data_IF_182924854074
#
_entry.id   IF_182924854074
#
_cell.length_a   1.000
_cell.length_b   1.000
_cell.length_c   1.000
_cell.angle_alpha   90.00
_cell.angle_beta   90.00
_cell.angle_gamma   90.00
#
_symmetry.space_group_name_H-M   'P 1'
#
loop_
_entity.id
_entity.type
_entity.pdbx_description
1 polymer ?
#
# COMPACT_ATOMS: atom_id res chain seq x y z
N UNK A 1 33.38 38.48 17.05
CA UNK A 1 33.02 38.94 16.12
C UNK A 1 31.81 38.30 15.41
N UNK A 2 30.70 38.89 15.90
CA UNK A 2 29.70 39.36 15.00
C UNK A 2 28.38 37.73 14.44
N UNK A 3 27.48 37.89 14.07
CA UNK A 3 26.16 38.55 15.00
C UNK A 3 25.06 37.22 14.31
N UNK A 4 24.12 37.07 15.65
CA UNK A 4 23.13 36.52 14.68
C UNK A 4 21.96 37.46 14.81
N UNK A 5 21.16 37.22 13.86
CA UNK A 5 19.72 38.12 13.76
C UNK A 5 18.30 37.46 14.95
N UNK A 6 17.97 38.70 15.58
CA UNK A 6 16.68 38.47 16.03
C UNK A 6 15.55 37.99 15.74
N UNK A 7 14.51 37.73 16.57
CA UNK A 7 12.92 37.01 16.75
C UNK A 7 12.45 38.08 16.96
N UNK A 8 11.04 38.52 16.59
CA UNK A 8 10.25 39.60 17.07
C UNK A 8 9.25 38.69 17.95
N UNK A 9 9.81 39.59 19.33
CA UNK A 9 8.88 39.70 20.61
C UNK A 9 6.65 40.55 20.15
N UNK A 10 5.95 39.88 20.83
CA UNK A 10 4.64 40.39 20.88
C UNK A 10 4.67 41.25 22.26
N UNK A 11 3.80 42.11 22.12
CA UNK A 11 3.72 42.74 23.59
C UNK A 11 2.22 42.03 24.59
N UNK A 12 2.39 42.63 25.93
CA UNK A 12 1.58 42.54 26.50
C UNK A 12 1.13 43.37 26.71
N UNK A 13 -0.52 42.73 27.23
CA UNK A 13 -1.17 43.82 27.66
C UNK A 13 -1.94 43.46 28.87
N UNK A 14 -2.65 45.00 29.76
CA UNK A 14 -2.73 45.00 30.61
C UNK A 14 -3.42 44.69 31.82
N UNK A 15 -3.41 44.76 32.84
CA UNK A 15 -4.19 44.96 34.14
C UNK A 15 -5.38 45.78 34.38
N UNK A 16 -6.76 45.87 35.06
CA UNK A 16 -7.34 46.59 35.50
C UNK A 16 -8.69 46.03 36.09
N UNK A 17 -8.59 45.35 37.42
CA UNK A 17 -8.96 46.15 38.53
C UNK A 17 -10.63 46.08 38.81
N UNK A 18 -10.31 45.40 40.38
CA UNK A 18 -12.10 46.03 41.41
C UNK A 18 -12.71 45.59 41.25
N UNK A 19 -13.63 44.69 42.32
CA UNK A 19 -15.06 44.88 42.76
C UNK A 19 -15.28 46.05 43.45
N UNK A 20 -16.10 45.84 44.10
CA UNK A 20 -17.55 45.09 44.82
C UNK A 20 -18.60 45.94 44.94
N UNK A 21 -19.33 44.74 45.51
CA UNK A 21 -20.67 44.63 46.68
C UNK A 21 -22.35 45.02 45.75
N UNK A 22 -23.20 44.37 46.61
CA UNK A 22 -24.89 44.60 46.01
C UNK A 22 -24.94 45.77 47.37
N UNK A 23 -26.40 45.65 47.76
CA UNK A 23 -27.68 45.50 47.29
C UNK A 23 -28.80 46.72 46.63
N UNK A 24 -29.93 46.12 46.29
CA UNK A 24 -31.44 46.55 46.51
C UNK A 24 -32.33 46.01 45.30
N UNK A 25 -33.58 46.21 45.64
CA UNK A 25 -35.31 46.09 45.40
C UNK A 25 -35.19 47.14 45.92
N UNK A 26 -36.75 47.54 45.59
CA UNK A 26 -38.13 47.50 44.73
C UNK A 26 -38.37 48.50 43.64
N UNK A 27 -39.33 47.80 42.84
CA UNK A 27 -40.70 48.82 42.20
C UNK A 27 -41.56 48.23 41.12
N UNK A 28 -42.95 47.90 41.86
CA UNK A 28 -43.54 47.38 40.53
C UNK A 28 -44.00 49.09 39.92
N UNK A 29 -44.38 49.19 38.44
CA UNK A 29 -45.65 49.67 37.56
C UNK A 29 -45.66 49.46 36.53
N UNK A 30 -47.18 48.95 35.79
CA UNK A 30 -47.56 49.61 34.64
C UNK A 30 -47.32 48.85 33.31
N UNK A 31 -48.48 48.09 32.87
CA UNK A 31 -49.11 47.51 31.58
C UNK A 31 -48.29 47.45 30.33
N UNK A 32 -48.62 46.66 29.44
CA UNK A 32 -47.88 47.07 28.16
C UNK A 32 -48.79 46.94 27.10
N UNK A 33 -48.68 47.66 26.11
CA UNK A 33 -49.76 47.71 25.12
C UNK A 33 -48.81 46.87 23.74
N UNK A 34 -49.90 46.24 23.45
CA UNK A 34 -50.03 44.87 23.04
C UNK A 34 -49.32 45.63 21.66
N UNK A 35 -48.63 45.04 20.93
CA UNK A 35 -48.00 45.09 19.60
C UNK A 35 -48.99 44.57 18.51
N UNK A 36 -49.81 45.50 17.65
CA UNK A 36 -50.30 44.52 16.46
C UNK A 36 -49.33 43.62 16.11
N UNK A 37 -49.98 42.11 16.55
CA UNK A 37 -49.28 40.68 15.94
C UNK A 37 -49.30 40.59 14.30
N UNK A 38 -48.60 40.87 13.40
CA UNK A 38 -48.81 40.77 11.83
C UNK A 38 -48.37 39.43 11.52
N UNK A 39 -49.67 38.61 11.16
CA UNK A 39 -49.41 37.33 10.66
C UNK A 39 -49.41 36.96 9.35
N UNK A 40 -48.41 36.01 8.95
CA UNK A 40 -48.93 35.98 7.06
C UNK A 40 -49.27 34.26 7.21
N UNK A 41 -49.61 33.74 6.25
CA UNK A 41 -50.52 32.84 6.02
C UNK A 41 -49.22 31.23 5.75
N UNK A 42 -49.05 30.11 6.54
CA UNK A 42 -47.96 29.30 6.22
C UNK A 42 -48.20 28.68 4.70
N UNK A 43 -46.69 28.66 3.94
CA UNK A 43 -47.46 27.69 2.59
C UNK A 43 -47.66 26.71 2.59
N UNK A 44 -47.80 25.73 3.41
CA UNK A 44 -48.17 24.25 3.53
C UNK A 44 -49.86 23.89 3.67
N UNK A 45 -49.77 24.44 5.40
CA UNK A 45 -51.35 24.38 5.31
C UNK A 45 -52.21 25.45 5.71
N UNK A 46 -51.49 26.43 5.37
CA UNK A 46 -52.48 27.87 4.71
C UNK A 46 -53.12 28.77 6.21
N UNK A 47 -52.80 28.03 7.26
CA UNK A 47 -53.28 28.32 9.02
C UNK A 47 -52.14 30.00 9.15
N UNK A 48 -52.59 30.84 9.54
CA UNK A 48 -51.86 31.84 9.86
C UNK A 48 -50.39 31.83 11.37
N UNK A 49 -49.63 32.42 10.81
CA UNK A 49 -48.82 32.28 11.95
C UNK A 49 -47.78 33.63 12.23
N UNK A 50 -47.11 33.90 12.98
CA UNK A 50 -46.25 34.89 13.55
C UNK A 50 -45.18 35.20 12.54
N UNK A 51 -45.12 36.20 11.70
CA UNK A 51 -44.37 36.69 10.59
C UNK A 51 -42.77 36.05 10.77
N UNK A 52 -42.43 36.02 11.64
CA UNK A 52 -41.02 35.33 12.61
C UNK A 52 -41.08 34.04 12.46
N UNK A 53 -41.57 33.31 12.51
CA UNK A 53 -41.54 31.84 12.83
C UNK A 53 -41.40 31.11 11.83
N UNK A 54 -39.85 30.41 12.26
CA UNK A 54 -39.43 29.63 11.08
C UNK A 54 -39.89 28.18 11.24
N UNK A 55 -40.73 28.14 12.01
CA UNK A 55 -41.66 26.47 11.40
C UNK A 55 -43.10 26.70 12.06
N UNK A 56 -44.16 26.29 10.69
CA UNK A 56 -45.16 26.31 11.38
C UNK A 56 -45.71 25.05 12.50
N UNK A 57 -46.24 26.13 13.55
CA UNK A 57 -46.99 25.51 14.90
C UNK A 57 -47.58 24.82 14.67
N UNK A 58 -48.79 24.36 13.48
CA UNK A 58 -49.77 23.38 12.86
C UNK A 58 -49.27 22.33 12.64
N UNK A 59 -48.39 22.58 11.68
CA UNK A 59 -47.82 21.18 10.80
C UNK A 59 -46.41 21.03 11.05
N UNK A 60 -46.04 21.52 11.58
CA UNK A 60 -44.44 21.24 12.26
C UNK A 60 -43.25 21.50 10.85
N UNK A 61 -43.56 21.98 9.94
CA UNK A 61 -43.05 22.35 8.44
C UNK A 61 -42.31 23.20 8.51
N UNK A 62 -40.62 23.58 8.32
CA UNK A 62 -40.05 24.90 8.25
C UNK A 62 -40.07 25.57 7.03
N UNK A 63 -40.95 26.79 7.34
CA UNK A 63 -40.99 27.68 6.23
C UNK A 63 -39.83 28.38 5.53
N UNK A 64 -38.58 28.04 5.95
CA UNK A 64 -37.56 28.48 5.37
C UNK A 64 -37.50 27.82 3.94
N UNK A 65 -37.75 27.98 2.67
CA UNK A 65 -36.93 27.57 1.40
C UNK A 65 -35.53 27.07 1.45
N UNK A 66 -34.89 28.04 1.99
CA UNK A 66 -33.29 27.40 2.12
C UNK A 66 -33.09 25.87 2.79
N UNK A 67 -33.92 25.91 3.22
CA UNK A 67 -33.90 23.90 4.22
C UNK A 67 -34.34 23.13 3.49
N UNK A 68 -35.22 23.34 2.68
CA UNK A 68 -36.24 22.23 1.03
C UNK A 68 -35.32 22.62 0.26
N UNK A 69 -34.11 23.53 -0.42
CA UNK A 69 -32.88 23.48 -1.22
C UNK A 69 -31.79 22.25 -1.00
N UNK A 70 -31.29 22.31 0.50
CA UNK A 70 -30.08 21.92 1.13
C UNK A 70 -30.72 20.44 0.82
N UNK A 71 -32.09 19.86 1.28
CA UNK A 71 -32.32 18.79 0.88
C UNK A 71 -32.03 17.85 -0.04
N UNK A 72 -32.47 19.02 -0.98
CA UNK A 72 -32.58 18.38 -2.35
C UNK A 72 -30.98 18.43 -3.04
N UNK A 73 -30.15 18.96 -2.55
CA UNK A 73 -28.55 19.16 -2.83
C UNK A 73 -27.92 18.02 -2.32
N UNK A 74 -28.79 17.48 -1.06
CA UNK A 74 -27.73 16.38 -0.17
C UNK A 74 -28.32 15.10 -1.24
N UNK A 75 -29.71 14.91 -1.69
CA UNK A 75 -29.45 13.93 -2.94
C UNK A 75 -28.14 14.17 -4.14
N UNK A 76 -28.25 15.46 -4.87
CA UNK A 76 -27.46 15.71 -6.11
C UNK A 76 -26.24 15.25 -5.61
N UNK A 77 -25.89 15.39 -4.43
CA UNK A 77 -23.96 15.34 -4.04
C UNK A 77 -24.40 13.59 -3.52
N UNK A 78 -25.07 12.37 -3.27
CA UNK A 78 -25.32 11.52 -2.87
C UNK A 78 -25.06 10.46 -4.50
N UNK A 79 -25.65 10.99 -5.53
CA UNK A 79 -25.53 10.55 -7.18
C UNK A 79 -24.31 10.72 -7.44
N UNK A 80 -23.90 12.25 -7.23
CA UNK A 80 -22.37 12.27 -7.59
C UNK A 80 -21.30 11.33 -7.54
N UNK A 81 -21.39 11.27 -6.06
CA UNK A 81 -20.60 10.33 -5.14
C UNK A 81 -20.69 8.70 -5.91
N UNK A 82 -21.83 8.51 -6.16
CA UNK A 82 -21.97 7.06 -6.49
C UNK A 82 -21.21 6.72 -7.66
N UNK A 83 -21.43 7.95 -9.15
CA UNK A 83 -20.55 8.02 -10.08
C UNK A 83 -19.33 8.07 -10.39
N UNK A 84 -18.58 9.06 -9.35
CA UNK A 84 -17.36 8.97 -8.99
C UNK A 84 -16.50 7.39 -8.61
N UNK A 85 -17.46 6.90 -7.40
CA UNK A 85 -17.24 5.52 -7.30
C UNK A 85 -16.90 4.48 -8.57
N UNK A 86 -17.97 3.91 -8.88
CA UNK A 86 -17.89 3.64 -10.49
C UNK A 86 -17.10 3.81 -11.53
N UNK A 87 -16.31 5.48 -11.58
CA UNK A 87 -15.50 5.85 -12.40
C UNK A 87 -14.15 5.49 -12.11
N UNK A 88 -13.96 4.93 -10.83
CA UNK A 88 -12.47 4.79 -9.90
C UNK A 88 -12.27 3.35 -10.04
N UNK A 89 -13.58 2.50 -9.69
CA UNK A 89 -13.46 1.08 -10.42
C UNK A 89 -13.21 0.70 -11.93
N UNK A 90 -13.77 1.38 -12.11
CA UNK A 90 -12.97 1.63 -13.78
C UNK A 90 -11.90 1.77 -14.07
N UNK A 91 -11.26 2.73 -13.55
CA UNK A 91 -9.82 2.95 -14.14
C UNK A 91 -8.94 2.34 -13.09
N UNK A 92 -9.35 1.35 -12.37
CA UNK A 92 -8.34 0.95 -11.48
C UNK A 92 -8.53 -0.98 -12.31
N UNK A 93 -9.45 -1.08 -12.99
CA UNK A 93 -10.00 -1.70 -13.52
C UNK A 93 -8.69 -2.10 -14.78
N UNK A 94 -8.88 -0.56 -15.73
CA UNK A 94 -8.49 -0.53 -16.92
C UNK A 94 -6.55 -0.36 -16.98
N UNK A 95 -6.07 0.39 -15.61
CA UNK A 95 -4.75 0.03 -15.34
C UNK A 95 -4.14 -1.70 -14.94
N UNK A 96 -4.99 -2.46 -14.34
CA UNK A 96 -4.80 -3.86 -13.98
C UNK A 96 -4.89 -4.79 -15.84
N UNK A 97 -5.74 -4.30 -16.34
CA UNK A 97 -5.44 -4.93 -17.93
C UNK A 97 -4.60 -4.14 -18.78
N UNK A 98 -3.96 -3.06 -18.19
CA UNK A 98 -3.19 -2.80 -19.06
C UNK A 98 -1.58 -3.21 -18.72
N UNK A 99 -1.85 -3.59 -17.15
CA UNK A 99 -0.59 -4.52 -16.46
C UNK A 99 -0.49 -5.77 -17.01
N UNK A 100 -1.68 -6.12 -17.10
CA UNK A 100 -1.63 -7.73 -17.82
C UNK A 100 -0.98 -8.06 -19.25
N UNK A 101 -1.25 -7.26 -20.29
CA UNK A 101 -1.16 -7.23 -21.63
C UNK A 101 0.49 -6.63 -21.78
N UNK A 102 1.10 -5.48 -21.00
CA UNK A 102 2.62 -5.27 -20.51
C UNK A 102 3.23 -6.30 -19.93
N UNK A 103 2.66 -7.69 -19.46
CA UNK A 103 3.02 -8.35 -18.86
C UNK A 103 3.03 -9.48 -19.77
N UNK A 104 2.07 -9.68 -20.76
CA UNK A 104 1.96 -10.64 -22.14
C UNK A 104 2.90 -10.47 -22.94
N UNK A 105 3.24 -9.08 -23.23
CA UNK A 105 4.07 -8.77 -24.22
C UNK A 105 5.45 -8.54 -23.54
N UNK A 106 5.64 -8.64 -22.86
CA UNK A 106 7.19 -8.89 -21.72
C UNK A 106 7.86 -10.40 -21.68
N UNK A 107 6.40 -11.05 -21.10
CA UNK A 107 6.53 -12.64 -21.56
C UNK A 107 7.18 -12.57 -22.85
N UNK A 108 6.59 -12.59 -24.52
CA UNK A 108 6.49 -12.17 -25.32
C UNK A 108 7.83 -12.04 -25.91
N UNK A 109 8.24 -11.36 -25.33
CA UNK A 109 9.48 -10.44 -25.81
C UNK A 109 10.69 -11.64 -25.37
N UNK A 110 10.25 -12.03 -24.08
CA UNK A 110 11.43 -13.14 -23.42
C UNK A 110 11.54 -13.98 -23.95
N UNK A 111 10.30 -14.65 -24.87
CA UNK A 111 10.41 -15.88 -25.24
C UNK A 111 11.29 -15.52 -26.85
N UNK A 112 11.32 -14.26 -27.24
CA UNK A 112 11.83 -14.25 -28.71
C UNK A 112 12.92 -13.47 -28.36
N UNK A 113 13.69 -13.13 -26.85
CA UNK A 113 14.47 -13.12 -26.55
C UNK A 113 15.61 -14.45 -26.86
N UNK A 114 14.83 -15.50 -25.79
CA UNK A 114 15.27 -16.77 -25.71
C UNK A 114 15.54 -17.13 -27.41
N UNK A 115 14.46 -17.63 -27.80
CA UNK A 115 15.11 -17.59 -30.00
C UNK A 115 15.84 -17.28 -30.51
N UNK A 116 15.99 -16.06 -30.14
CA UNK A 116 17.39 -15.33 -31.01
C UNK A 116 18.79 -15.79 -30.09
N UNK A 117 18.60 -16.17 -28.96
CA UNK A 117 19.87 -16.69 -27.95
C UNK A 117 20.01 -18.06 -28.83
N UNK A 118 18.87 -19.31 -29.32
CA UNK A 118 19.41 -20.39 -29.49
C UNK A 118 19.48 -20.41 -30.89
N UNK A 119 19.21 -19.54 -31.45
CA UNK A 119 19.83 -19.48 -32.96
C UNK A 119 21.39 -18.97 -33.34
N UNK A 120 21.31 -18.06 -32.50
CA UNK A 120 22.94 -17.69 -32.34
C UNK A 120 23.81 -18.72 -32.05
N UNK A 121 23.37 -19.22 -30.87
CA UNK A 121 24.19 -20.35 -29.99
C UNK A 121 24.33 -21.30 -31.54
N UNK A 122 23.58 -21.86 -32.21
CA UNK A 122 23.52 -22.82 -33.03
C UNK A 122 24.24 -22.57 -34.08
N UNK A 123 24.13 -20.66 -34.60
CA UNK A 123 25.15 -20.65 -35.91
C UNK A 123 26.53 -20.32 -35.26
N UNK A 124 26.64 -19.73 -34.21
CA UNK A 124 28.01 -20.06 -33.57
C UNK A 124 28.53 -21.58 -33.71
N UNK A 125 27.86 -22.11 -33.01
CA UNK A 125 28.46 -24.06 -33.47
C UNK A 125 28.69 -24.38 -35.19
N UNK A 126 27.47 -24.23 -35.62
CA UNK A 126 27.91 -24.28 -37.22
C UNK A 126 28.94 -23.39 -37.50
N UNK A 127 29.53 -22.86 -37.47
CA UNK A 127 30.65 -21.87 -37.67
C UNK A 127 32.06 -22.43 -36.90
N UNK A 128 32.05 -22.87 -35.89
CA UNK A 128 32.83 -23.67 -35.18
C UNK A 128 33.07 -24.71 -36.18
N UNK A 129 31.90 -25.67 -36.23
CA UNK A 129 32.15 -27.19 -37.08
C UNK A 129 32.88 -26.86 -38.53
N UNK A 130 32.56 -26.14 -38.92
CA UNK A 130 32.99 -25.16 -40.33
C UNK A 130 34.34 -24.78 -40.31
N UNK A 131 34.91 -23.67 -39.11
CA UNK A 131 36.46 -23.45 -38.83
C UNK A 131 36.67 -25.20 -38.38
N UNK A 132 36.59 -26.38 -37.84
CA UNK A 132 37.63 -27.24 -37.43
C UNK A 132 37.39 -27.97 -39.05
N UNK A 133 36.39 -28.29 -39.80
CA UNK A 133 36.95 -28.63 -41.12
C UNK A 133 37.53 -28.11 -41.39
N UNK A 134 37.56 -26.54 -42.02
CA UNK A 134 38.95 -26.18 -42.98
C UNK A 134 40.20 -26.17 -42.53
N UNK A 135 40.52 -26.39 -40.57
CA UNK A 135 41.26 -27.02 -39.80
C UNK A 135 41.87 -27.91 -40.72
N UNK A 136 41.11 -28.96 -39.99
CA UNK A 136 41.56 -30.37 -40.78
C UNK A 136 41.63 -30.68 -42.58
N UNK A 137 41.26 -30.03 -42.94
CA UNK A 137 41.93 -30.05 -44.57
C UNK A 137 42.94 -29.30 -44.83
N UNK A 138 43.42 -27.88 -44.21
CA UNK A 138 44.70 -27.67 -43.94
C UNK A 138 45.64 -28.79 -43.20
N UNK A 139 45.45 -29.28 -42.50
CA UNK A 139 46.27 -30.63 -41.50
C UNK A 139 46.51 -31.55 -42.76
N UNK A 140 45.77 -32.34 -43.22
CA UNK A 140 45.47 -33.21 -44.55
C UNK A 140 46.32 -32.20 -45.49
N UNK A 141 45.93 -31.52 -45.85
CA UNK A 141 47.00 -30.86 -47.29
C UNK A 141 48.60 -30.58 -46.55
N UNK A 142 48.42 -30.28 -45.19
CA UNK A 142 50.06 -29.71 -45.35
C UNK A 142 50.57 -31.34 -44.75
N UNK A 143 49.84 -32.45 -44.44
CA UNK A 143 50.40 -33.54 -44.20
C UNK A 143 51.37 -34.46 -45.74
N UNK A 144 49.62 -34.22 -46.78
CA UNK A 144 50.07 -34.41 -47.93
C UNK A 144 51.41 -33.82 -49.10
N UNK A 145 51.57 -32.59 -48.28
CA UNK A 145 52.62 -31.67 -48.91
C UNK A 145 53.89 -31.91 -48.49
N UNK A 146 53.87 -32.57 -46.79
CA UNK A 146 55.07 -33.00 -46.07
C UNK A 146 55.30 -34.61 -46.81
N UNK A 147 54.30 -35.13 -46.99
CA UNK A 147 54.51 -36.78 -47.75
C UNK A 147 54.71 -36.59 -49.13
N UNK A 148 54.32 -35.43 -50.04
CA UNK A 148 55.00 -35.37 -51.23
C UNK A 148 56.22 -34.42 -50.94
N UNK A 149 56.83 -33.45 -50.03
CA UNK A 149 58.34 -33.09 -49.76
C UNK A 149 58.85 -33.80 -49.59
N UNK A 150 58.70 -35.49 -48.90
CA UNK A 150 59.20 -36.51 -48.27
C UNK A 150 59.90 -37.23 -49.56
N UNK A 151 58.76 -37.76 -50.17
CA UNK A 151 58.85 -38.53 -51.47
C UNK A 151 59.87 -37.49 -52.58
N UNK A 152 59.68 -36.12 -52.50
CA UNK A 152 60.16 -35.62 -53.63
C UNK A 152 61.67 -35.35 -53.19
N UNK A 153 61.85 -35.27 -51.54
CA UNK A 153 63.32 -35.40 -50.93
C UNK A 153 63.92 -36.66 -50.88
N UNK A 154 63.22 -37.82 -51.07
CA UNK A 154 63.65 -38.99 -51.13
C UNK A 154 64.40 -38.88 -52.94
N UNK A 155 63.67 -38.80 -53.59
CA UNK A 155 63.85 -38.81 -55.06
C UNK A 155 65.02 -37.72 -55.76
N UNK A 156 64.22 -36.23 -54.62
CA UNK A 156 65.64 -35.37 -54.69
C UNK A 156 67.19 -35.81 -54.15
N UNK A 157 67.44 -37.17 -53.12
CA UNK A 157 68.03 -37.73 -52.75
C UNK A 157 68.72 -38.64 -53.75
N UNK A 158 68.02 -39.54 -54.88
CA UNK A 158 68.14 -39.93 -55.93
C UNK A 158 68.89 -38.99 -56.84
N UNK A 159 68.10 -37.63 -56.97
CA UNK A 159 68.82 -36.65 -58.25
C UNK A 159 69.49 -35.57 -57.85
N UNK A 160 69.91 -35.82 -56.40
CA UNK A 160 71.05 -34.61 -55.78
C UNK A 160 72.29 -35.61 -55.90
N UNK A 161 71.89 -36.96 -55.72
CA UNK A 161 73.30 -37.35 -56.39
C UNK A 161 73.83 -37.14 -58.22
N UNK A 162 73.02 -36.86 -58.84
CA UNK A 162 72.62 -36.51 -59.56
C UNK A 162 72.70 -35.09 -60.54
N UNK A 163 72.17 -34.13 -59.34
CA UNK A 163 72.26 -32.46 -59.69
C UNK A 163 72.66 -31.74 -58.47
N UNK A 164 74.52 -31.62 -58.57
CA UNK A 164 75.16 -31.01 -57.44
C UNK A 164 75.50 -29.55 -58.65
N UNK A 165 74.13 -29.36 -59.37
CA UNK A 165 74.36 -28.07 -60.51
C UNK A 165 73.17 -27.11 -60.84
N UNK A 166 72.37 -26.85 -60.01
CA UNK A 166 71.02 -25.59 -60.25
C UNK A 166 70.38 -25.86 -59.28
N UNK A 167 70.98 -24.98 -57.58
CA UNK A 167 70.27 -24.44 -56.90
C UNK A 167 70.78 -23.01 -56.93
N UNK A 168 69.24 -22.19 -57.20
CA UNK A 168 68.92 -20.70 -57.48
C UNK A 168 67.47 -20.75 -57.50
N UNK A 169 66.40 -21.03 -57.57
CA UNK A 169 65.09 -21.08 -58.18
C UNK A 169 64.19 -21.37 -57.39
N UNK A 170 65.00 -22.20 -56.45
CA UNK A 170 63.78 -22.73 -55.01
C UNK A 170 63.97 -22.41 -53.70
N UNK A 171 64.45 -21.47 -53.44
CA UNK A 171 64.46 -20.20 -52.45
C UNK A 171 63.69 -19.38 -52.13
N UNK A 172 63.31 -19.14 -53.83
CA UNK A 172 62.57 -17.33 -53.83
C UNK A 172 61.48 -18.31 -53.77
N UNK A 173 61.00 -19.15 -53.99
CA UNK A 173 59.60 -19.39 -53.71
C UNK A 173 59.17 -20.31 -52.38
N UNK A 174 60.02 -20.81 -51.90
CA UNK A 174 60.26 -20.55 -50.51
C UNK A 174 59.88 -19.68 -49.45
N UNK A 175 60.45 -18.92 -49.72
CA UNK A 175 60.72 -17.38 -49.04
C UNK A 175 59.47 -16.40 -49.51
N UNK A 176 58.59 -16.72 -50.35
CA UNK A 176 57.54 -16.12 -50.88
C UNK A 176 55.74 -16.92 -50.09
N UNK A 177 56.38 -18.17 -49.96
CA UNK A 177 55.25 -19.11 -49.13
C UNK A 177 55.52 -18.83 -47.86
N UNK A 178 56.97 -18.30 -46.97
CA UNK A 178 57.18 -18.25 -45.71
C UNK A 178 56.45 -16.36 -45.79
N UNK A 179 56.72 -15.69 -46.33
CA UNK A 179 56.21 -14.30 -45.85
C UNK A 179 54.47 -14.43 -46.15
N UNK A 180 53.63 -15.08 -46.79
CA UNK A 180 52.69 -15.84 -47.19
C UNK A 180 52.04 -16.35 -45.91
N UNK A 181 52.50 -17.34 -45.18
CA UNK A 181 52.10 -17.70 -44.26
C UNK A 181 52.14 -16.79 -42.94
N UNK A 182 53.31 -15.99 -42.76
CA UNK A 182 53.52 -14.62 -41.48
C UNK A 182 52.75 -13.87 -41.87
N UNK A 183 52.08 -13.35 -42.97
CA UNK A 183 50.77 -12.46 -43.17
C UNK A 183 49.94 -13.12 -42.86
N UNK A 184 49.47 -14.26 -43.30
CA UNK A 184 48.40 -15.04 -42.84
C UNK A 184 48.09 -15.05 -41.36
N UNK A 185 49.29 -15.82 -40.62
CA UNK A 185 49.63 -15.71 -39.24
C UNK A 185 49.08 -14.03 -38.23
N UNK A 186 49.43 -13.69 -39.12
CA UNK A 186 49.59 -12.10 -38.59
C UNK A 186 47.94 -11.76 -38.67
N UNK A 187 47.36 -11.86 -39.55
CA UNK A 187 45.98 -11.67 -39.52
C UNK A 187 44.53 -12.82 -39.19
N UNK A 188 45.03 -13.56 -38.47
CA UNK A 188 44.62 -14.51 -37.78
C UNK A 188 45.05 -13.82 -36.56
N UNK A 189 45.43 -13.52 -35.70
CA UNK A 189 45.84 -12.80 -34.80
C UNK A 189 45.43 -12.04 -34.20
N UNK A 190 45.02 -10.81 -35.74
CA UNK A 190 44.37 -9.97 -35.21
C UNK A 190 42.82 -9.90 -35.08
N UNK A 191 42.11 -10.78 -35.84
CA UNK A 191 40.77 -11.78 -35.84
C UNK A 191 40.74 -12.34 -34.55
N UNK A 192 41.54 -12.98 -33.97
CA UNK A 192 41.33 -13.92 -32.91
C UNK A 192 41.36 -12.61 -31.46
N UNK A 193 41.97 -12.00 -31.60
CA UNK A 193 42.12 -10.60 -30.92
C UNK A 193 40.69 -9.83 -30.46
N UNK A 194 39.95 -9.22 -31.95
CA UNK A 194 38.77 -9.04 -32.07
C UNK A 194 37.72 -9.91 -31.47
N UNK A 195 37.61 -11.01 -31.86
CA UNK A 195 36.79 -12.03 -31.22
C UNK A 195 36.72 -12.49 -30.02
N UNK A 196 37.64 -12.52 -28.66
CA UNK A 196 38.11 -13.05 -28.01
C UNK A 196 37.57 -11.20 -26.91
N UNK A 197 37.80 -10.02 -27.59
CA UNK A 197 37.18 -8.80 -27.08
C UNK A 197 35.91 -8.45 -27.33
N UNK A 198 35.26 -8.89 -28.58
CA UNK A 198 33.78 -9.02 -28.75
C UNK A 198 33.12 -10.19 -27.76
N UNK A 199 33.92 -11.42 -27.69
CA UNK A 199 33.03 -12.29 -26.79
C UNK A 199 32.98 -11.62 -25.20
N UNK A 200 34.29 -10.78 -24.96
CA UNK A 200 33.94 -10.76 -23.42
C UNK A 200 33.12 -9.39 -23.32
N UNK A 201 33.07 -8.56 -24.18
CA UNK A 201 31.75 -7.51 -24.47
C UNK A 201 30.28 -8.23 -24.13
N UNK A 202 30.54 -9.26 -25.11
CA UNK A 202 29.04 -9.81 -25.04
C UNK A 202 28.83 -10.70 -23.89
N UNK A 203 29.27 -10.89 -23.08
CA UNK A 203 29.57 -11.56 -21.57
C UNK A 203 29.42 -10.30 -20.64
N UNK A 204 29.65 -10.05 -20.75
CA UNK A 204 29.50 -8.33 -19.75
C UNK A 204 28.85 -7.67 -20.24
N UNK A 205 27.88 -7.56 -21.32
CA UNK A 205 26.73 -7.13 -21.66
C UNK A 205 25.10 -8.43 -21.30
N UNK A 206 25.65 -9.47 -21.20
CA UNK A 206 24.44 -10.19 -20.91
C UNK A 206 24.69 -10.33 -19.07
N UNK A 207 25.47 -10.17 -18.59
CA UNK A 207 26.13 -10.15 -16.70
C UNK A 207 25.45 -8.59 -16.38
N UNK A 208 25.23 -7.80 -16.84
CA UNK A 208 24.69 -6.80 -17.04
C UNK A 208 23.09 -6.80 -16.98
N UNK A 209 22.33 -7.14 -17.97
CA UNK A 209 21.24 -7.39 -18.31
C UNK A 209 20.81 -8.46 -17.52
N UNK A 210 21.30 -9.78 -16.64
CA UNK A 210 21.14 -10.76 -16.01
C UNK A 210 20.75 -10.14 -14.67
N UNK A 211 21.54 -9.27 -14.06
CA UNK A 211 21.88 -8.14 -13.19
C UNK A 211 20.54 -7.19 -13.11
N UNK A 212 20.13 -6.54 -14.14
CA UNK A 212 18.92 -5.54 -14.03
C UNK A 212 17.74 -6.51 -14.09
N UNK A 213 17.26 -7.60 -15.27
CA UNK A 213 16.35 -8.35 -14.99
C UNK A 213 16.11 -9.03 -13.30
N UNK A 214 17.20 -9.79 -12.80
CA UNK A 214 16.64 -9.86 -11.31
C UNK A 214 16.30 -8.80 -10.52
N UNK A 215 17.27 -7.65 -10.53
CA UNK A 215 16.77 -6.50 -9.81
C UNK A 215 15.18 -6.38 -10.04
N UNK A 216 14.89 -6.21 -11.09
CA UNK A 216 13.05 -6.01 -11.35
C UNK A 216 12.39 -7.09 -10.61
N UNK A 217 12.94 -8.35 -11.10
CA UNK A 217 12.35 -9.32 -10.35
C UNK A 217 12.18 -9.63 -9.11
N UNK A 218 12.52 -8.94 -7.95
CA UNK A 218 13.01 -8.57 -6.63
C UNK A 218 12.02 -7.66 -6.33
N UNK A 219 12.05 -6.27 -7.41
CA UNK A 219 10.78 -5.38 -7.05
C UNK A 219 9.79 -5.83 -7.32
N UNK A 220 8.88 -6.71 -8.23
CA UNK A 220 8.14 -7.36 -8.57
C UNK A 220 7.70 -7.85 -7.72
N UNK A 221 8.14 -9.12 -6.90
CA UNK A 221 7.75 -9.57 -5.93
C UNK A 221 7.52 -9.11 -4.64
N UNK A 222 8.49 -8.18 -4.18
CA UNK A 222 8.03 -6.94 -3.52
C UNK A 222 6.70 -6.84 -3.08
N UNK A 223 6.44 -5.76 -4.77
CA UNK A 223 5.05 -5.50 -5.03
C UNK A 223 4.08 -6.55 -4.25
N UNK A 224 4.32 -7.74 -5.44
CA UNK A 224 3.13 -8.49 -4.86
C UNK A 224 2.64 -9.20 -3.58
N UNK A 225 3.79 -9.16 -2.89
CA UNK A 225 3.57 -9.37 -1.29
C UNK A 225 2.86 -8.12 -0.92
N UNK A 226 3.12 -6.94 -0.73
CA UNK A 226 2.42 -5.69 -0.30
C UNK A 226 0.83 -5.62 -1.14
N UNK A 227 0.90 -6.00 -2.27
CA UNK A 227 -0.52 -6.39 -2.83
C UNK A 227 -1.67 -7.36 -2.08
N UNK A 228 -1.16 -8.72 -1.84
CA UNK A 228 -1.19 -9.58 -0.75
C UNK A 228 -1.83 -9.20 0.46
N UNK A 229 -1.11 -8.50 1.12
CA UNK A 229 -1.44 -7.79 2.47
C UNK A 229 -2.18 -7.32 2.22
N UNK A 230 -2.19 -6.38 1.53
CA UNK A 230 -3.94 -5.35 0.94
C UNK A 230 -4.81 -5.69 1.07
N UNK A 231 -4.78 -6.86 0.17
CA UNK A 231 -6.01 -7.44 -0.14
C UNK A 231 -6.36 -8.16 0.64
N UNK A 232 -5.83 -8.75 1.32
CA UNK A 232 -6.42 -9.83 2.78
C UNK A 232 -6.78 -8.75 3.46
N UNK A 233 -6.32 -7.70 4.01
CA UNK A 233 -6.64 -6.08 4.91
C UNK A 233 -8.03 -5.76 4.52
N UNK A 234 -7.78 -5.75 3.47
CA UNK A 234 -9.40 -5.05 2.81
C UNK A 234 -10.20 -6.27 2.93
N UNK A 235 -9.85 -7.56 1.75
CA UNK A 235 -11.33 -8.13 1.91
C UNK A 235 -11.37 -8.75 2.55
N UNK A 236 -10.90 -9.75 3.74
CA UNK A 236 -11.00 -10.59 4.87
C UNK A 236 -11.07 -9.38 5.84
N UNK A 237 -10.99 -8.48 6.50
CA UNK A 237 -10.46 -7.69 7.72
C UNK A 237 -9.38 -8.17 8.03
N UNK A 238 -8.31 -8.81 7.77
CA UNK A 238 -7.22 -9.38 8.66
C UNK A 238 -6.67 -8.75 9.01
N UNK A 239 -6.47 -8.35 10.50
CA UNK A 239 -5.77 -7.60 11.11
C UNK A 239 -4.07 -7.94 11.20
N UNK A 240 -3.71 -8.67 11.11
CA UNK A 240 -2.21 -9.52 10.81
C UNK A 240 -1.79 -9.29 9.08
N UNK A 241 -2.62 -9.24 8.54
CA UNK A 241 -2.11 -8.74 7.32
C UNK A 241 -1.94 -7.29 7.58
N UNK A 242 -2.14 -6.06 7.60
CA UNK A 242 -2.21 -4.77 7.99
C UNK A 242 -0.95 -4.78 8.75
N UNK A 243 -0.92 -5.63 10.16
CA UNK A 243 0.33 -5.14 10.96
C UNK A 243 1.74 -5.46 9.95
N UNK A 244 1.97 -6.32 9.17
CA UNK A 244 2.82 -6.78 8.73
C UNK A 244 3.88 -5.35 7.52
N UNK A 245 2.17 -4.59 6.87
CA UNK A 245 2.37 -3.49 6.18
C UNK A 245 3.45 -2.37 6.99
N UNK A 246 2.82 -2.30 8.47
CA UNK A 246 3.06 -1.41 9.44
C UNK A 246 4.23 -1.84 9.92
N UNK A 247 4.55 -3.28 9.85
CA UNK A 247 6.16 -3.19 10.31
C UNK A 247 7.00 -3.24 9.55
N UNK A 248 6.95 -3.35 7.91
CA UNK A 248 7.87 -3.77 6.98
C UNK A 248 7.70 -1.77 6.51
N UNK A 249 6.73 -0.79 6.88
CA UNK A 249 7.18 0.37 6.86
C UNK A 249 8.07 1.15 7.97
N UNK A 250 8.12 0.15 8.92
CA UNK A 250 9.44 0.75 9.83
C UNK A 250 10.68 0.32 9.38
N UNK A 251 10.61 -1.14 8.52
CA UNK A 251 11.35 -1.88 8.56
C UNK A 251 12.23 -0.93 6.86
N UNK A 252 11.65 -0.25 5.87
CA UNK A 252 11.80 0.82 5.24
C UNK A 252 11.80 2.16 4.89
N UNK A 253 11.29 2.52 6.77
CA UNK A 253 11.89 4.13 6.76
C UNK A 253 12.86 4.73 6.07
N UNK A 254 12.73 6.24 5.64
CA UNK A 254 13.80 7.01 5.29
C UNK A 254 14.26 6.73 3.69
N UNK A 255 13.89 5.10 3.81
CA UNK A 255 14.13 4.63 2.16
C UNK A 255 13.08 5.34 1.29
N UNK A 256 13.88 4.73 -0.25
CA UNK A 256 13.15 4.88 -1.67
C UNK A 256 11.81 4.35 -1.68
N UNK A 257 11.78 3.09 -0.70
CA UNK A 257 10.09 2.55 -0.72
C UNK A 257 9.22 2.60 0.19
N UNK A 258 9.55 4.03 0.83
CA UNK A 258 8.88 4.27 2.14
C UNK A 258 7.37 4.16 1.68
N UNK A 259 7.18 5.38 0.41
CA UNK A 259 6.18 5.90 -0.40
C UNK A 259 5.58 5.07 -1.05
N UNK A 260 6.25 3.94 -1.08
CA UNK A 260 5.24 2.58 -1.43
C UNK A 260 4.28 2.15 -0.96
N UNK A 261 5.07 1.29 0.42
CA UNK A 261 4.18 1.21 1.41
C UNK A 261 3.52 2.04 2.27
N UNK A 262 3.75 3.27 2.58
CA UNK A 262 2.52 3.85 2.92
C UNK A 262 1.63 4.00 2.20
N UNK A 263 1.54 4.26 0.57
CA UNK A 263 0.34 4.05 -0.24
C UNK A 263 -0.28 2.91 -0.30
N UNK A 264 0.02 1.58 -0.06
CA UNK A 264 -0.86 0.35 0.21
C UNK A 264 -1.43 0.31 1.87
N UNK A 265 -0.94 1.18 2.77
CA UNK A 265 -1.58 1.50 4.34
C UNK A 265 -2.74 2.29 3.97
N UNK A 266 -2.23 3.58 2.52
CA UNK A 266 -3.66 4.46 3.00
C UNK A 266 -4.64 3.71 2.50
N UNK A 267 -4.37 2.62 1.44
CA UNK A 267 -5.62 2.17 0.53
C UNK A 267 -6.43 1.12 1.45
N UNK A 268 -6.09 0.70 2.61
CA UNK A 268 -6.42 0.00 3.72
C UNK A 268 -7.38 0.67 4.40
N UNK A 269 -6.60 1.92 5.02
CA UNK A 269 -7.35 2.97 5.95
C UNK A 269 -8.37 3.86 4.99
N UNK A 270 -8.33 3.98 4.03
CA UNK A 270 -9.27 4.89 2.64
C UNK A 270 -10.64 3.80 2.72
N UNK A 271 -10.30 2.75 2.44
CA UNK A 271 -11.14 1.58 2.33
C UNK A 271 -12.28 1.48 3.59
N UNK A 272 -11.63 1.55 4.96
CA UNK A 272 -11.90 1.52 6.51
C UNK A 272 -12.85 2.84 6.41
N UNK A 273 -12.40 3.63 6.01
CA UNK A 273 -13.28 5.33 6.41
C UNK A 273 -14.30 5.31 5.21
N UNK A 274 -14.20 4.91 4.34
CA UNK A 274 -15.54 4.90 3.43
C UNK A 274 -16.33 4.06 3.42
N UNK A 275 -16.14 2.73 3.83
CA UNK A 275 -16.91 1.48 3.40
C UNK A 275 -17.42 0.94 4.82
N UNK A 276 -19.06 0.18 4.69
CA UNK A 276 -19.30 -0.14 6.15
C UNK A 276 -19.96 -1.97 5.24
N UNK A 277 -19.31 -2.68 5.79
CA UNK A 277 -19.16 -4.12 5.26
C UNK A 277 -20.57 -4.74 6.18
N UNK A 278 -20.97 -4.41 7.14
CA UNK A 278 -21.99 -5.05 8.01
C UNK A 278 -23.43 -3.98 8.47
N UNK A 279 -23.88 -3.29 7.21
CA UNK A 279 -24.85 -2.28 7.00
C UNK A 279 -26.29 -3.00 7.68
N UNK A 280 -26.37 -4.54 7.28
CA UNK A 280 -27.55 -5.36 7.59
C UNK A 280 -27.96 -5.12 9.38
N UNK A 281 -29.51 -4.39 9.47
CA UNK A 281 -29.69 -4.42 10.19
C UNK A 281 -29.86 -5.39 11.26
N UNK A 282 -30.23 -7.01 10.56
CA UNK A 282 -31.04 -7.97 10.96
C UNK A 282 -29.85 -8.67 11.65
N UNK A 283 -29.91 -9.24 12.71
CA UNK A 283 -28.56 -9.98 13.69
C UNK A 283 -29.54 -11.64 14.32
N UNK A 284 -28.92 -12.26 13.64
CA UNK A 284 -29.17 -13.89 14.35
C UNK A 284 -28.32 -14.08 15.51
N UNK A 285 -28.79 -14.85 16.30
CA UNK A 285 -27.89 -15.35 17.28
C UNK A 285 -28.92 -16.88 17.09
N UNK A 286 -27.97 -17.96 17.08
CA UNK A 286 -28.08 -19.49 17.28
C UNK A 286 -29.30 -19.44 15.83
N UNK A 287 -29.26 -18.77 15.21
CA UNK A 287 -30.24 -18.96 14.16
C UNK A 287 -31.35 -17.87 14.06
N UNK A 288 -31.44 -17.32 15.17
CA UNK A 288 -32.97 -16.61 15.37
C UNK A 288 -32.51 -15.25 15.21
N UNK A 289 -33.57 -14.62 15.16
CA UNK A 289 -33.45 -13.50 14.47
C UNK A 289 -33.66 -12.47 15.82
N UNK A 290 -32.64 -11.83 16.55
CA UNK A 290 -32.30 -11.36 17.73
C UNK A 290 -32.47 -9.75 17.73
N UNK A 291 -33.47 -9.58 18.83
CA UNK A 291 -33.05 -7.37 18.60
C UNK A 291 -32.42 -7.66 19.66
N UNK A 292 -31.22 -6.86 19.25
CA UNK A 292 -29.65 -6.57 19.86
C UNK A 292 -30.19 -5.19 20.94
N UNK A 293 -30.85 -4.65 20.80
CA UNK A 293 -31.11 -3.63 21.73
C UNK A 293 -31.61 -4.08 22.70
N UNK A 294 -32.21 -5.42 23.19
CA UNK A 294 -32.54 -5.64 24.18
C UNK A 294 -32.09 -6.89 24.71
N UNK A 295 -30.82 -7.36 24.47
CA UNK A 295 -29.67 -8.04 24.78
C UNK A 295 -29.37 -7.08 26.42
N UNK A 296 -28.76 -7.75 27.20
CA UNK A 296 -28.01 -7.04 28.74
C UNK A 296 -26.79 -6.84 28.19
N UNK A 297 -26.16 -5.53 28.46
CA UNK A 297 -24.82 -5.02 27.92
C UNK A 297 -23.74 -5.73 28.43
N UNK A 298 -23.78 -7.06 29.53
CA UNK A 298 -22.72 -8.03 29.59
C UNK A 298 -22.73 -8.79 28.68
N UNK A 299 -23.35 -9.64 28.37
CA UNK A 299 -23.85 -10.27 27.36
C UNK A 299 -23.19 -9.84 25.71
N UNK A 300 -23.76 -8.81 25.64
CA UNK A 300 -23.04 -8.23 24.59
C UNK A 300 -21.62 -8.00 24.92
N UNK A 301 -20.77 -7.37 25.96
CA UNK A 301 -19.85 -7.29 26.02
C UNK A 301 -19.10 -8.96 25.85
N UNK A 302 -19.35 -9.57 26.12
CA UNK A 302 -19.35 -10.99 25.79
C UNK A 302 -19.05 -11.76 25.04
N UNK A 303 -20.07 -11.06 23.68
CA UNK A 303 -20.33 -11.34 22.64
C UNK A 303 -19.17 -10.83 21.63
N UNK A 304 -18.79 -9.37 21.94
CA UNK A 304 -17.66 -8.56 21.60
C UNK A 304 -16.53 -9.10 21.65
N UNK A 305 -16.24 -10.10 23.08
CA UNK A 305 -14.81 -10.23 23.34
C UNK A 305 -14.25 -11.90 22.76
N UNK A 306 -15.79 -12.77 23.10
CA UNK A 306 -15.64 -14.36 22.83
C UNK A 306 -16.39 -14.77 21.55
N UNK A 307 -17.01 -14.18 20.63
CA UNK A 307 -17.75 -14.76 19.77
C UNK A 307 -16.66 -14.82 18.72
N UNK A 308 -16.87 -15.98 18.34
CA UNK A 308 -16.02 -16.49 16.96
C UNK A 308 -16.57 -15.94 15.60
N UNK A 309 -17.84 -15.18 15.46
CA UNK A 309 -18.50 -15.01 14.15
C UNK A 309 -17.73 -13.51 14.24
N UNK A 310 -17.24 -13.07 13.08
CA UNK A 310 -16.74 -11.39 13.46
C UNK A 310 -17.73 -10.20 12.71
N UNK A 311 -18.75 -11.04 12.28
CA UNK A 311 -19.98 -10.26 11.92
C UNK A 311 -20.76 -9.78 13.33
N UNK A 312 -20.91 -11.07 14.07
CA UNK A 312 -21.46 -10.66 15.28
C UNK A 312 -20.84 -9.57 16.23
N UNK A 313 -19.14 -9.94 16.71
CA UNK A 313 -18.34 -8.96 17.24
C UNK A 313 -18.56 -7.15 16.56
N UNK A 314 -18.75 -7.05 14.96
CA UNK A 314 -18.74 -5.53 14.46
C UNK A 314 -20.32 -5.29 15.00
N UNK A 315 -21.40 -6.03 14.51
CA UNK A 315 -22.72 -5.62 15.42
C UNK A 315 -22.47 -5.30 16.63
N UNK A 316 -22.38 -5.67 17.61
CA UNK A 316 -22.12 -5.56 18.68
C UNK A 316 -21.21 -4.79 19.38
N UNK A 317 -20.36 -4.11 18.77
CA UNK A 317 -19.58 -3.04 19.07
C UNK A 317 -20.01 -2.03 18.86
N UNK A 318 -21.04 -1.87 17.17
CA UNK A 318 -21.63 -0.60 17.50
C UNK A 318 -23.46 -0.63 18.27
N UNK A 319 -23.51 -1.29 18.90
CA UNK A 319 -24.70 -1.37 19.47
C UNK A 319 -24.34 -0.87 20.91
N UNK A 320 -22.65 -1.61 21.51
CA UNK A 320 -22.18 -0.93 22.61
C UNK A 320 -22.20 0.60 22.64
N UNK A 321 -21.44 0.87 21.34
CA UNK A 321 -21.46 2.40 21.10
C UNK A 321 -22.66 3.47 21.15
N UNK A 322 -23.84 2.92 21.52
CA UNK A 322 -25.12 3.52 22.04
C UNK A 322 -25.23 3.17 23.41
N UNK A 323 -24.69 2.29 24.54
CA UNK A 323 -24.74 1.91 25.43
C UNK A 323 -23.86 3.02 26.16
N UNK A 324 -24.35 4.27 27.18
CA UNK A 324 -23.29 4.54 28.07
C UNK A 324 -23.35 3.98 29.17
N UNK A 325 -22.92 3.09 29.55
CA UNK A 325 -22.65 2.06 30.88
C UNK A 325 -21.44 1.95 31.05
N UNK A 326 -21.13 1.74 32.63
CA UNK A 326 -19.85 1.21 32.82
C UNK A 326 -19.53 0.05 32.19
N UNK A 327 -18.15 -0.18 32.44
CA UNK A 327 -16.84 -0.85 31.16
C UNK A 327 -17.09 -1.68 29.87
N UNK A 328 -18.26 -0.36 29.38
CA UNK A 328 -18.77 -0.63 27.53
C UNK A 328 -16.56 -0.09 27.35
N UNK A 329 -16.65 0.96 27.51
CA UNK A 329 -15.71 1.45 26.78
C UNK A 329 -13.89 1.05 27.08
N UNK A 330 -14.27 -0.04 28.15
CA UNK A 330 -13.38 -0.87 28.56
C UNK A 330 -13.06 -2.12 27.73
N UNK A 331 -14.21 -2.86 27.35
CA UNK A 331 -14.48 -3.48 26.56
C UNK A 331 -14.17 -3.08 24.84
N UNK A 332 -14.51 -1.91 24.10
CA UNK A 332 -14.27 -1.78 23.12
C UNK A 332 -12.75 -1.45 23.36
N UNK A 333 -11.93 -0.93 24.09
CA UNK A 333 -10.68 -0.90 24.13
C UNK A 333 -9.75 -1.98 23.88
N UNK A 334 -10.40 -2.91 24.30
CA UNK A 334 -9.75 -4.58 24.89
C UNK A 334 -9.99 -5.02 23.10
N UNK A 335 -11.42 -4.77 22.50
CA UNK A 335 -11.66 -5.41 20.94
C UNK A 335 -10.23 -3.92 19.87
N UNK A 336 -10.23 -3.12 20.60
CA UNK A 336 -9.04 -2.30 19.55
C UNK A 336 -7.89 -2.69 19.74
N UNK A 337 -7.50 -3.46 20.78
CA UNK A 337 -5.87 -3.69 21.03
C UNK A 337 -5.60 -5.38 20.58
N UNK A 338 -7.23 -6.06 20.45
CA UNK A 338 -6.71 -7.60 20.61
C UNK A 338 -7.79 -8.46 19.38
N UNK A 339 -8.79 -7.84 18.92
CA UNK A 339 -9.30 -8.43 17.68
C UNK A 339 -8.74 -8.32 16.81
N UNK A 340 -8.85 -9.49 16.41
CA UNK A 340 -7.68 -10.08 14.99
C UNK A 340 -8.84 -9.31 13.28
N UNK A 341 -9.30 -8.72 13.50
CA UNK A 341 -10.43 -8.60 12.30
C UNK A 341 -10.82 -6.88 12.44
N UNK A 342 -10.35 -5.89 11.35
CA UNK A 342 -10.46 -4.65 11.53
C UNK A 342 -11.78 -4.27 10.95
N UNK A 343 -12.69 -4.83 10.80
CA UNK A 343 -13.71 -4.37 10.76
C UNK A 343 -14.54 -3.95 12.52
N UNK A 344 -14.25 -5.12 13.17
CA UNK A 344 -14.59 -5.22 14.83
C UNK A 344 -13.63 -3.76 15.23
N UNK A 345 -12.40 -3.85 14.81
CA UNK A 345 -11.51 -2.63 15.33
C UNK A 345 -11.83 -1.37 15.27
N UNK A 346 -12.03 -1.02 13.65
CA UNK A 346 -13.10 0.78 13.24
C UNK A 346 -14.03 0.89 13.97
N UNK A 347 -15.08 -0.24 14.13
CA UNK A 347 -16.81 -0.48 14.85
C UNK A 347 -16.10 0.42 16.19
N UNK A 348 -14.71 -0.60 16.74
CA UNK A 348 -14.97 -0.28 18.17
C UNK A 348 -14.79 1.06 18.47
N UNK A 349 -13.60 1.57 17.28
CA UNK A 349 -12.71 2.81 17.97
C UNK A 349 -13.93 4.08 17.59
N UNK A 350 -15.00 4.02 16.41
CA UNK A 350 -15.99 4.74 16.30
C UNK A 350 -16.86 4.70 17.34
N UNK A 351 -17.35 3.51 18.23
CA UNK A 351 -18.14 3.45 19.60
C UNK A 351 -17.69 3.73 20.72
N UNK A 352 -16.21 3.91 21.08
CA UNK A 352 -15.58 4.63 21.89
C UNK A 352 -15.71 5.79 21.48
N UNK A 353 -15.20 6.56 20.47
CA UNK A 353 -15.42 7.74 20.21
C UNK A 353 -16.92 8.22 20.88
N UNK A 354 -17.49 7.47 20.94
CA UNK A 354 -19.14 8.18 20.45
C UNK A 354 -19.82 8.47 22.28
N UNK A 355 -18.97 7.17 23.18
CA UNK A 355 -19.20 7.21 24.03
C UNK A 355 -18.79 8.21 24.93
N UNK A 356 -17.54 8.30 24.62
CA UNK A 356 -16.28 9.03 25.61
C UNK A 356 -16.12 10.46 25.14
N UNK A 357 -16.45 10.78 23.89
CA UNK A 357 -16.17 12.36 22.83
C UNK A 357 -14.78 12.24 22.35
N UNK A 358 -13.76 11.44 22.32
CA UNK A 358 -12.54 10.77 22.18
C UNK A 358 -12.68 11.46 20.47
N UNK A 359 -12.08 11.81 19.63
CA UNK A 359 -11.51 11.93 18.23
C UNK A 359 -10.28 11.53 18.01
N UNK A 360 -10.35 10.48 17.48
CA UNK A 360 -9.47 9.59 16.67
C UNK A 360 -9.32 10.49 15.41
N UNK A 361 -7.99 10.19 15.56
CA UNK A 361 -6.77 10.53 14.86
C UNK A 361 -6.62 9.61 13.11
N UNK A 362 -6.91 8.19 13.62
CA UNK A 362 -6.85 6.95 12.86
C UNK A 362 -8.37 6.41 12.71
N UNK A 363 -8.35 5.62 11.83
CA UNK A 363 -9.48 4.49 11.65
C UNK A 363 -9.12 3.13 12.60
N UNK A 364 -7.96 3.19 12.76
CA UNK A 364 -7.60 1.71 13.54
C UNK A 364 -7.16 2.12 15.21
N UNK A 365 -6.89 3.84 15.90
CA UNK A 365 -7.11 4.15 16.91
C UNK A 365 -5.54 3.54 17.17
N UNK A 366 -4.66 3.69 16.72
CA UNK A 366 -3.14 3.43 17.28
C UNK A 366 -2.68 4.34 18.27
N UNK A 367 -2.80 3.85 19.10
CA UNK A 367 -1.59 4.88 20.51
C UNK A 367 -2.00 6.05 21.04
N UNK A 368 -2.25 7.13 20.96
CA UNK A 368 -2.86 7.94 21.52
C UNK A 368 -4.21 7.72 22.34
N UNK A 369 -5.55 6.75 22.10
CA UNK A 369 -6.56 6.57 22.37
C UNK A 369 -6.52 6.23 24.06
N UNK A 370 -5.46 5.19 24.12
CA UNK A 370 -5.14 4.69 25.73
C UNK A 370 -4.87 5.71 26.63
N UNK A 371 -4.00 6.63 26.43
CA UNK A 371 -3.67 7.59 26.85
C UNK A 371 -4.68 8.74 26.96
N UNK A 372 -5.63 8.76 26.37
CA UNK A 372 -6.43 9.87 26.71
C UNK A 372 -7.05 8.85 27.64
N UNK A 373 -7.81 7.53 27.39
CA UNK A 373 -8.54 7.09 28.40
C UNK A 373 -8.16 6.87 29.64
N UNK A 374 -6.69 6.94 30.03
CA UNK A 374 -6.05 6.84 31.69
C UNK A 374 -6.39 8.22 31.64
N UNK A 375 -6.44 9.38 30.87
CA UNK A 375 -6.24 10.67 31.94
C UNK A 375 -7.39 11.37 32.01
N UNK A 376 -8.61 10.41 31.52
CA UNK A 376 -10.14 11.00 31.24
C UNK A 376 -11.10 10.15 31.88
N UNK A 377 -10.43 9.09 32.22
CA UNK A 377 -11.19 7.91 32.26
C UNK A 377 -12.17 8.04 34.04
N UNK A 378 -11.52 8.34 34.99
CA UNK A 378 -12.84 8.69 36.10
C UNK A 378 -13.35 10.04 35.84
N UNK A 379 -13.67 10.88 34.89
CA UNK A 379 -14.07 12.00 34.86
C UNK A 379 -15.26 11.12 33.82
N UNK A 380 -15.10 10.36 32.48
CA UNK A 380 -16.05 10.07 31.66
C UNK A 380 -16.86 9.03 32.79
N UNK A 381 -16.42 7.89 33.41
CA UNK A 381 -16.73 7.12 33.80
C UNK A 381 -17.90 7.53 34.76
N UNK A 382 -17.93 8.80 36.17
CA UNK A 382 -19.02 9.75 36.27
C UNK A 382 -20.42 9.77 35.89
N UNK A 383 -20.42 10.14 34.05
CA UNK A 383 -21.39 10.36 33.14
C UNK A 383 -21.70 9.02 32.54
N UNK A 384 -21.01 7.92 32.96
CA UNK A 384 -22.02 6.40 32.58
C UNK A 384 -22.91 6.11 33.84
N UNK A 385 -23.60 5.64 33.45
CA UNK A 385 -24.59 4.83 34.23
C UNK A 385 -24.17 3.46 34.30
N UNK A 386 -24.64 3.23 36.18
CA UNK A 386 -24.16 1.95 36.75
C UNK A 386 -25.04 1.32 36.04
N UNK A 387 -24.70 -0.02 35.28
CA UNK A 387 -25.62 -1.39 34.91
C UNK A 387 -25.74 -2.23 36.20
N UNK A 388 -27.10 -2.78 36.50
CA UNK A 388 -27.80 -3.30 37.55
C UNK A 388 -26.45 -4.20 37.92
N UNK A 389 -25.46 -4.59 37.32
CA UNK A 389 -25.33 -5.79 38.03
C UNK A 389 -23.60 -5.39 37.47
N UNK A 390 -22.78 -5.04 37.45
CA UNK A 390 -21.24 -5.13 36.43
C UNK A 390 -20.37 -4.78 37.57
N UNK A 391 -20.41 -5.01 38.60
CA UNK A 391 -19.46 -5.28 39.86
C UNK A 391 -18.38 -6.99 39.68
N UNK A 392 -18.97 -7.37 39.13
CA UNK A 392 -18.83 -8.96 38.86
C UNK A 392 -17.70 -8.49 37.87
N UNK A 393 -17.53 -7.97 36.66
CA UNK A 393 -16.92 -8.05 35.57
C UNK A 393 -15.62 -7.21 35.65
N UNK A 394 -15.41 -6.18 36.51
CA UNK A 394 -14.23 -5.67 36.98
C UNK A 394 -13.15 -6.46 37.03
N UNK A 395 -13.38 -7.66 38.18
CA UNK A 395 -12.64 -8.90 38.99
C UNK A 395 -12.39 -9.61 37.65
N UNK A 396 -12.76 -9.75 36.06
CA UNK A 396 -12.69 -10.57 35.38
C UNK A 396 -11.94 -10.13 34.06
N UNK A 397 -11.67 -8.77 33.98
CA UNK A 397 -10.67 -8.45 33.35
C UNK A 397 -9.25 -7.47 34.16
N UNK A 398 -8.46 -9.04 34.30
CA UNK A 398 -7.51 -8.96 35.43
C UNK A 398 -6.74 -7.92 33.75
N UNK A 399 -6.78 -6.80 34.12
CA UNK A 399 -5.84 -5.84 33.75
C UNK A 399 -4.13 -5.84 34.40
N UNK A 400 -3.39 -7.27 33.69
CA UNK A 400 -2.23 -7.12 33.70
C UNK A 400 -1.62 -6.29 33.34
N UNK A 401 -1.06 -5.30 34.59
CA UNK A 401 -0.34 -4.01 33.49
C UNK A 401 0.33 -3.78 32.60
N UNK A 402 -1.02 -3.92 31.66
CA UNK A 402 0.58 -3.74 30.13
C UNK A 402 1.82 -2.16 30.58
N UNK A 403 2.34 -3.34 30.88
CA UNK A 403 3.58 -2.49 31.06
C UNK A 403 3.77 -1.41 29.99
N UNK A 404 3.55 -0.01 30.20
CA UNK A 404 3.65 0.59 29.02
C UNK A 404 5.04 1.06 28.79
N UNK A 405 6.13 0.65 29.52
CA UNK A 405 7.54 0.29 29.06
C UNK A 405 8.01 -0.70 28.64
N UNK A 406 7.31 -1.58 28.39
CA UNK A 406 7.50 -2.92 27.43
C UNK A 406 6.87 -2.94 26.11
N UNK A 407 6.05 -1.94 26.21
CA UNK A 407 5.55 -1.47 24.98
C UNK A 407 6.57 -0.48 24.30
N UNK A 408 7.40 -1.29 23.37
CA UNK A 408 8.18 -0.26 22.45
C UNK A 408 7.61 0.21 21.18
N UNK A 409 7.39 1.62 21.34
CA UNK A 409 6.32 2.50 20.26
C UNK A 409 7.14 2.26 19.48
N UNK A 410 7.30 2.11 18.17
CA UNK A 410 8.28 1.55 17.32
C UNK A 410 8.39 3.01 16.29
#
# INVERSE_FOLDING_TARGET
MNDSPDSPTLPQESDNSDSPDSPALPKETDKPNSPLLLEKPCEYCKLSIKIDASACQHCGRSQNKWVEFLKLASTFVAILMVVIAIAQVGISSWQMWETRQKRIEAAAVLEKAEGVLTQASKEAEALRNEAKGVLQQATTKSDEAIEESKKALNQSKIDAALIMVKVKGAEESVKAIDNQVALSNERLSKVDKEFVKKNQAITDELHNLKNEVSTELEKLKWRDKLMVWTDESISKGKRSAFDKLNKLLNEVKGTDRESIVLSYIFQVKSFYLSGDRYLDNKFYRDGVETDLEKVDTKILINDLLNSKINAVRVKVSVILGNRKELGVPEALINAINNDQNLDVVVRSVKSFSMITGYKSTDVFGEGPFLKFWDENKDRINKTLTKSPDIESFKQSIHYDSIDLNKVKLP
#
